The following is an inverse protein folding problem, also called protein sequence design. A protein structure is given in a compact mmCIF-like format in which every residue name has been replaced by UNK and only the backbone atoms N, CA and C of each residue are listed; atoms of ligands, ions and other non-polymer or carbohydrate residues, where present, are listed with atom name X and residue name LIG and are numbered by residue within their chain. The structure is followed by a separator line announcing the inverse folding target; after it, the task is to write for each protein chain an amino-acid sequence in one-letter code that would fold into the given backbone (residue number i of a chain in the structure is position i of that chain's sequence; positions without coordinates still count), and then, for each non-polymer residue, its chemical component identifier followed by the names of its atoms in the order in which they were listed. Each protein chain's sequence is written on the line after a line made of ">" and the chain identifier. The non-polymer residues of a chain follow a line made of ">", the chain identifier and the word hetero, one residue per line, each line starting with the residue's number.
data_IF_162716751675
#
_entry.id   IF_162716751675
#
_cell.length_a   1.000
_cell.length_b   1.000
_cell.length_c   1.000
_cell.angle_alpha   90.00
_cell.angle_beta   90.00
_cell.angle_gamma   90.00
#
_symmetry.space_group_name_H-M   'P 1'
#
loop_
_entity.id
_entity.type
_entity.pdbx_description
1 polymer ?
#
# COMPACT_ATOMS: atom_id res chain seq x y z
N UNK A 1 -29.73 57.34 8.82
CA UNK A 1 -27.83 56.38 9.29
C UNK A 1 -28.12 54.90 9.02
N UNK A 2 -27.51 54.10 7.81
CA UNK A 2 -27.54 52.59 7.27
C UNK A 2 -26.97 51.77 8.51
N UNK A 3 -27.97 50.80 8.71
CA UNK A 3 -27.49 49.73 9.71
C UNK A 3 -26.70 48.85 8.78
N UNK A 4 -25.77 48.64 9.06
CA UNK A 4 -25.03 47.17 9.22
C UNK A 4 -25.58 46.22 9.46
N UNK A 5 -25.63 45.49 8.82
CA UNK A 5 -26.09 44.02 8.94
C UNK A 5 -24.66 43.78 9.23
N UNK A 6 -25.02 43.01 10.94
CA UNK A 6 -23.53 41.97 11.17
C UNK A 6 -24.17 40.56 11.08
N UNK A 7 -23.56 39.70 10.38
CA UNK A 7 -23.74 38.19 10.25
C UNK A 7 -23.50 37.48 11.46
N UNK A 8 -24.58 37.02 12.22
CA UNK A 8 -24.55 36.20 13.36
C UNK A 8 -23.67 35.22 12.75
N UNK A 9 -22.89 34.67 13.95
CA UNK A 9 -22.26 33.29 13.93
C UNK A 9 -22.91 32.20 14.05
N UNK A 10 -23.69 31.52 12.74
CA UNK A 10 -24.56 30.12 13.15
C UNK A 10 -24.13 29.97 14.23
N UNK A 11 -24.92 29.27 15.02
CA UNK A 11 -24.70 28.96 16.16
C UNK A 11 -25.22 27.19 15.84
N UNK A 12 -24.27 26.67 16.54
CA UNK A 12 -23.61 25.06 16.46
C UNK A 12 -25.10 24.14 16.31
N UNK A 13 -25.30 23.48 15.14
CA UNK A 13 -26.39 22.88 15.08
C UNK A 13 -25.65 20.99 15.96
N UNK A 14 -26.15 20.84 17.32
CA UNK A 14 -25.67 20.00 18.24
C UNK A 14 -25.46 18.65 17.32
N UNK A 15 -23.89 18.22 17.34
CA UNK A 15 -23.77 17.29 16.62
C UNK A 15 -23.18 17.02 15.15
N UNK A 16 -22.72 18.60 14.64
CA UNK A 16 -21.90 18.75 13.43
C UNK A 16 -20.79 19.62 13.66
N UNK A 17 -19.47 18.67 13.59
CA UNK A 17 -18.11 19.80 13.30
C UNK A 17 -17.97 20.58 12.41
N UNK A 18 -17.85 22.21 12.96
CA UNK A 18 -17.73 22.73 11.90
C UNK A 18 -16.21 23.47 11.60
N UNK A 19 -16.14 23.36 10.36
CA UNK A 19 -14.52 23.38 9.78
C UNK A 19 -14.33 24.72 9.57
N UNK A 20 -13.22 25.05 10.34
CA UNK A 20 -12.57 26.59 10.19
C UNK A 20 -11.59 26.76 8.87
N UNK A 21 -12.19 27.89 8.04
CA UNK A 21 -11.42 27.82 7.09
C UNK A 21 -10.75 29.47 7.32
N UNK A 22 -9.22 29.57 6.65
CA UNK A 22 -8.55 30.14 6.22
C UNK A 22 -8.59 31.52 5.56
N UNK A 23 -9.79 31.83 4.70
CA UNK A 23 -10.31 32.83 4.42
C UNK A 23 -10.67 34.15 4.57
N UNK A 24 -10.88 34.36 6.40
CA UNK A 24 -11.11 35.52 6.88
C UNK A 24 -13.17 35.31 6.57
N UNK A 25 -13.99 36.69 6.70
CA UNK A 25 -14.90 36.78 6.35
C UNK A 25 -15.27 36.74 4.91
N UNK A 26 -16.20 35.92 4.38
CA UNK A 26 -16.52 35.55 2.99
C UNK A 26 -17.49 36.62 2.93
N UNK A 27 -17.56 37.50 1.75
CA UNK A 27 -18.29 38.08 1.63
C UNK A 27 -19.29 37.87 0.23
N UNK A 28 -18.86 37.20 -0.60
CA UNK A 28 -19.49 37.02 -2.43
C UNK A 28 -19.79 35.44 -2.34
N UNK A 29 -18.71 34.93 -2.86
CA UNK A 29 -18.99 33.29 -3.14
C UNK A 29 -17.94 32.69 -1.79
N UNK A 30 -19.16 31.71 -1.14
CA UNK A 30 -18.55 30.62 -0.21
C UNK A 30 -17.97 29.73 -0.81
N UNK A 31 -18.42 28.91 -2.27
CA UNK A 31 -18.09 27.91 -2.35
C UNK A 31 -16.45 27.94 -3.18
N UNK A 32 -16.52 29.26 -3.83
CA UNK A 32 -15.23 29.40 -4.65
C UNK A 32 -14.44 29.86 -3.00
N UNK A 33 -14.53 30.27 -2.72
CA UNK A 33 -13.59 30.60 -1.25
C UNK A 33 -13.16 29.60 -0.82
N UNK A 34 -13.66 28.51 -0.36
CA UNK A 34 -13.51 27.36 -0.07
C UNK A 34 -12.27 26.52 -1.08
N UNK A 35 -12.97 26.86 -1.91
CA UNK A 35 -12.33 25.48 -3.03
C UNK A 35 -10.68 26.03 -3.01
N UNK A 36 -10.46 27.18 -2.84
CA UNK A 36 -9.10 28.22 -3.10
C UNK A 36 -8.59 27.56 -1.41
N UNK A 37 -9.28 27.00 -0.51
CA UNK A 37 -8.62 26.80 0.54
C UNK A 37 -7.66 25.75 0.48
N UNK A 38 -7.25 25.16 1.68
CA UNK A 38 -6.37 23.71 1.89
C UNK A 38 -7.50 23.15 1.76
N UNK A 39 -8.40 22.79 2.66
CA UNK A 39 -9.11 21.87 2.61
C UNK A 39 -9.32 20.83 1.29
N UNK A 40 -9.69 21.77 0.03
CA UNK A 40 -9.63 21.43 -1.56
C UNK A 40 -8.84 21.26 -2.31
N UNK A 41 -7.29 21.36 -1.35
CA UNK A 41 -6.06 20.95 -2.06
C UNK A 41 -5.90 19.79 -3.18
N UNK A 42 -5.41 19.62 -4.49
CA UNK A 42 -4.73 18.76 -4.55
C UNK A 42 -4.07 17.23 -3.98
N UNK A 43 -4.33 16.26 -3.93
CA UNK A 43 -3.79 15.22 -3.34
C UNK A 43 -2.97 14.52 -4.19
N UNK A 44 -1.68 13.82 -4.22
CA UNK A 44 -0.85 13.32 -4.83
C UNK A 44 -0.80 11.69 -3.84
N UNK A 45 -1.03 11.02 -4.40
CA UNK A 45 -0.92 9.76 -3.84
C UNK A 45 0.89 9.21 -4.14
N UNK A 46 1.22 8.18 -3.40
CA UNK A 46 2.65 8.19 -3.17
C UNK A 46 2.95 7.10 -4.22
N UNK A 47 3.59 7.05 -5.48
CA UNK A 47 3.95 5.70 -6.18
C UNK A 47 4.85 4.51 -4.97
N UNK A 48 4.25 3.23 -5.53
CA UNK A 48 4.92 2.14 -5.03
C UNK A 48 6.05 2.17 -5.73
N UNK A 49 6.40 1.99 -7.42
CA UNK A 49 7.38 1.49 -7.81
C UNK A 49 7.92 2.74 -8.82
N UNK A 50 9.17 3.23 -9.17
CA UNK A 50 9.10 3.91 -10.18
C UNK A 50 10.00 5.13 -9.29
N UNK A 51 9.95 6.51 -10.01
CA UNK A 51 10.44 7.90 -9.51
C UNK A 51 9.57 8.59 -8.27
N UNK A 52 10.28 8.33 -7.20
CA UNK A 52 10.18 9.06 -6.18
C UNK A 52 9.33 8.06 -5.16
N UNK A 53 9.64 6.80 -5.74
CA UNK A 53 8.90 5.67 -4.70
C UNK A 53 9.60 5.04 -3.50
N UNK A 54 10.99 5.28 -3.78
CA UNK A 54 12.06 4.82 -2.37
C UNK A 54 11.39 5.24 -1.59
N UNK A 55 11.52 4.41 0.10
CA UNK A 55 11.08 4.62 1.17
C UNK A 55 12.20 4.28 2.07
N UNK A 56 12.80 4.89 3.02
CA UNK A 56 13.82 4.78 3.63
C UNK A 56 13.44 2.90 4.88
N UNK A 57 12.03 3.40 5.29
CA UNK A 57 11.87 2.79 5.98
C UNK A 57 10.79 1.94 5.67
N UNK A 58 10.44 0.41 5.52
CA UNK A 58 9.39 -0.20 5.00
C UNK A 58 8.31 0.09 6.10
N UNK A 59 7.01 -0.41 5.85
CA UNK A 59 5.79 -0.25 6.70
C UNK A 59 5.95 -1.33 7.71
N UNK A 60 6.68 -2.29 7.45
CA UNK A 60 6.94 -3.47 8.22
C UNK A 60 8.20 -3.91 8.78
N UNK A 61 9.03 -3.20 9.48
CA UNK A 61 10.35 -3.56 9.76
C UNK A 61 10.47 -4.64 10.34
N UNK A 62 11.13 -5.76 10.30
CA UNK A 62 11.55 -6.95 10.89
C UNK A 62 10.75 -8.30 10.83
N UNK A 63 9.78 -7.76 9.75
CA UNK A 63 8.70 -8.93 9.33
C UNK A 63 9.15 -9.25 7.75
N UNK A 64 9.36 -10.22 8.19
CA UNK A 64 10.05 -10.98 6.93
C UNK A 64 8.97 -10.98 5.40
N UNK A 65 7.83 -11.09 5.55
CA UNK A 65 6.87 -11.65 4.64
C UNK A 65 6.01 -10.43 4.98
N UNK A 66 5.95 -9.11 4.04
CA UNK A 66 5.04 -8.59 3.60
C UNK A 66 4.97 -7.27 2.33
N UNK A 67 5.51 -7.99 1.19
CA UNK A 67 5.27 -7.57 0.03
C UNK A 67 4.10 -8.21 -0.38
N UNK A 68 3.18 -7.99 -1.28
CA UNK A 68 2.27 -8.93 -1.72
C UNK A 68 2.57 -8.18 -3.24
N UNK A 69 3.56 -7.92 -3.68
CA UNK A 69 3.41 -7.18 -4.95
C UNK A 69 4.23 -8.53 -6.20
N UNK A 70 4.69 -9.21 -5.28
CA UNK A 70 5.48 -10.85 -6.12
C UNK A 70 4.45 -11.62 -5.41
N UNK A 71 3.14 -11.57 -5.21
CA UNK A 71 1.96 -12.45 -5.44
C UNK A 71 2.43 -13.69 -6.77
N UNK A 72 3.32 -14.27 -6.80
CA UNK A 72 3.23 -14.98 -8.09
C UNK A 72 4.49 -16.36 -7.62
N UNK A 73 4.66 -16.72 -6.33
CA UNK A 73 5.81 -17.42 -6.28
C UNK A 73 5.38 -18.24 -4.92
N UNK A 74 4.55 -18.33 -4.34
CA UNK A 74 3.66 -19.30 -3.89
C UNK A 74 3.91 -20.70 -3.73
N UNK A 75 3.50 -20.75 -5.12
CA UNK A 75 2.88 -21.97 -5.91
C UNK A 75 4.04 -22.52 -7.27
N UNK A 76 5.26 -21.98 -6.86
CA UNK A 76 6.34 -22.65 -7.87
C UNK A 76 7.52 -23.52 -7.08
N UNK A 77 7.46 -23.17 -5.67
CA UNK A 77 8.31 -24.08 -4.61
C UNK A 77 7.59 -25.55 -4.93
N UNK A 78 6.57 -25.45 -4.55
CA UNK A 78 5.48 -26.49 -4.67
C UNK A 78 5.52 -27.08 -5.86
N UNK A 79 5.27 -26.64 -6.81
CA UNK A 79 5.47 -27.32 -8.17
C UNK A 79 7.06 -28.30 -8.06
N UNK A 80 7.75 -27.37 -8.26
CA UNK A 80 9.28 -27.70 -8.25
C UNK A 80 9.89 -29.03 -7.12
N UNK A 81 9.24 -28.63 -6.30
CA UNK A 81 9.05 -29.90 -5.46
C UNK A 81 8.77 -31.29 -5.85
N UNK A 82 7.60 -30.93 -6.13
CA UNK A 82 6.76 -32.15 -6.51
C UNK A 82 6.90 -33.45 -7.79
N UNK A 83 8.49 -32.52 -8.92
CA UNK A 83 8.80 -32.88 -10.03
C UNK A 83 10.11 -33.79 -9.72
N UNK A 84 10.50 -33.14 -9.00
CA UNK A 84 12.21 -33.82 -8.40
C UNK A 84 12.78 -34.67 -7.85
N UNK A 85 11.15 -35.43 -6.83
CA UNK A 85 11.78 -36.66 -5.75
C UNK A 85 11.24 -37.79 -6.80
N UNK A 86 10.58 -37.58 -8.07
CA UNK A 86 10.19 -39.27 -8.83
C UNK A 86 11.48 -39.45 -9.64
N UNK A 87 12.57 -39.06 -9.97
CA UNK A 87 13.53 -39.36 -10.48
C UNK A 87 14.67 -40.40 -9.75
N UNK A 88 14.76 -39.75 -8.27
CA UNK A 88 15.53 -40.71 -7.58
C UNK A 88 15.56 -42.06 -7.03
N UNK A 89 14.56 -43.03 -7.29
CA UNK A 89 14.73 -44.27 -6.68
C UNK A 89 14.32 -45.29 -8.40
N UNK A 90 15.67 -45.67 -8.96
CA UNK A 90 15.75 -47.24 -9.68
C UNK A 90 16.86 -46.95 -9.58
N UNK A 91 16.99 -48.38 -8.35
CA UNK A 91 17.91 -49.31 -9.12
C UNK A 91 19.66 -49.65 -8.35
N UNK A 92 19.54 -50.16 -7.15
CA UNK A 92 20.08 -50.79 -6.20
C UNK A 92 20.40 -52.20 -7.10
N UNK A 93 21.28 -52.84 -7.44
CA UNK A 93 21.24 -54.01 -7.28
C UNK A 93 22.86 -54.31 -7.21
N UNK A 94 23.12 -55.17 -6.50
CA UNK A 94 24.61 -55.40 -6.14
C UNK A 94 24.67 -56.72 -6.43
N UNK A 95 25.48 -57.21 -7.44
CA UNK A 95 25.98 -58.65 -7.89
C UNK A 95 27.44 -58.78 -7.48
N UNK A 96 28.00 -59.29 -6.64
CA UNK A 96 29.26 -59.86 -6.94
C UNK A 96 29.71 -61.11 -7.59
N UNK A 97 30.79 -61.54 -8.05
CA UNK A 97 31.39 -62.41 -8.12
C UNK A 97 32.85 -62.52 -8.98
N UNK A 98 33.45 -63.26 -8.25
CA UNK A 98 35.17 -63.55 -8.61
C UNK A 98 35.26 -64.02 -9.70
N UNK A 99 36.27 -63.73 -10.11
CA UNK A 99 37.29 -64.34 -11.13
C UNK A 99 38.66 -63.72 -11.46
N UNK A 100 39.15 -64.39 -11.31
CA UNK A 100 40.85 -64.73 -10.82
C UNK A 100 41.30 -65.34 -12.59
N UNK A 101 42.28 -64.79 -13.78
CA UNK A 101 43.28 -65.65 -13.93
C UNK A 101 44.43 -64.83 -14.91
N UNK A 102 45.60 -65.26 -15.08
CA UNK A 102 46.40 -64.85 -15.37
C UNK A 102 46.81 -63.63 -15.54
#
# INVERSE_FOLDING_TARGET
>A
MKKKKSFAPVADVQGCTTYQHNKGTIRDNAIQALLSDKLFRQRIEKKRKGKGSYQRKAKHQGKYFEKPDYQVFGNRDFIIGFFLTKIANRGSHYVNQNRMFI
#
